data_IF_276950024858
#
_entry.id   IF_276950024858
#
_cell.length_a   1.000
_cell.length_b   1.000
_cell.length_c   1.000
_cell.angle_alpha   90.00
_cell.angle_beta   90.00
_cell.angle_gamma   90.00
#
_symmetry.space_group_name_H-M   'P 1'
#
loop_
_entity.id
_entity.type
_entity.pdbx_description
1 polymer ?
#
# COMPACT_ATOMS: atom_id res chain seq x y z
N UNK A 1 25.37 -20.93 -18.97
CA UNK A 1 26.31 -19.86 -19.43
C UNK A 1 25.24 -18.54 -19.26
N UNK A 2 26.09 -17.85 -18.69
CA UNK A 2 25.73 -15.97 -18.84
C UNK A 2 24.48 -16.00 -19.17
N UNK A 3 23.70 -15.07 -18.67
CA UNK A 3 23.87 -13.71 -18.65
C UNK A 3 22.94 -12.64 -17.16
N UNK A 4 23.50 -11.91 -16.46
CA UNK A 4 23.71 -10.38 -15.63
C UNK A 4 22.22 -10.05 -14.68
N UNK A 5 22.92 -10.56 -13.83
CA UNK A 5 24.54 -9.51 -12.89
C UNK A 5 24.02 -8.17 -13.12
N UNK A 6 22.77 -7.86 -12.84
CA UNK A 6 22.05 -6.54 -12.47
C UNK A 6 23.30 -5.85 -11.02
N UNK A 7 24.06 -5.69 -11.11
CA UNK A 7 24.74 -4.70 -10.56
C UNK A 7 25.00 -2.95 -11.03
N UNK A 8 25.35 -2.29 -10.44
CA UNK A 8 25.56 -1.00 -11.04
C UNK A 8 25.67 0.16 -12.26
N UNK A 9 26.81 -1.38 -12.88
CA UNK A 9 27.35 -0.73 -14.26
C UNK A 9 26.67 -0.13 -15.24
N UNK A 10 25.32 -1.08 -14.93
CA UNK A 10 23.93 -1.60 -16.20
C UNK A 10 23.66 0.52 -16.62
N UNK A 11 23.56 1.38 -15.34
CA UNK A 11 23.04 3.05 -15.56
C UNK A 11 24.34 3.87 -15.40
N UNK A 12 25.28 3.17 -15.70
CA UNK A 12 26.47 4.41 -15.82
C UNK A 12 26.87 4.95 -14.39
N UNK A 13 26.24 4.73 -13.43
CA UNK A 13 26.46 5.02 -11.89
C UNK A 13 27.58 4.21 -11.16
N UNK A 14 28.17 4.56 -10.32
CA UNK A 14 29.31 3.83 -9.90
C UNK A 14 28.72 2.62 -8.51
N UNK A 15 29.22 2.47 -7.99
CA UNK A 15 28.78 0.92 -7.02
C UNK A 15 28.78 2.07 -5.82
N UNK A 16 29.60 2.85 -5.32
CA UNK A 16 28.99 3.37 -4.18
C UNK A 16 28.46 4.51 -4.24
N UNK A 17 27.94 5.42 -5.45
CA UNK A 17 26.57 6.05 -5.70
C UNK A 17 25.38 5.62 -5.81
N UNK A 18 25.30 4.66 -5.84
CA UNK A 18 24.31 4.10 -6.47
C UNK A 18 23.80 2.92 -5.05
N UNK A 19 25.31 2.64 -3.97
CA UNK A 19 24.55 2.15 -2.52
C UNK A 19 24.17 3.32 -2.10
N UNK A 20 24.38 4.60 -1.94
CA UNK A 20 24.31 5.89 -1.43
C UNK A 20 23.11 6.29 -1.86
N UNK A 21 22.87 6.46 -3.31
CA UNK A 21 21.61 7.42 -3.85
C UNK A 21 20.60 6.44 -3.75
N UNK A 22 20.57 5.25 -3.93
CA UNK A 22 19.60 4.09 -3.64
C UNK A 22 19.78 3.62 -2.69
N UNK A 23 20.51 2.57 -2.73
CA UNK A 23 20.19 1.49 -1.20
C UNK A 23 19.78 2.89 0.07
N UNK A 24 20.48 3.36 0.82
CA UNK A 24 20.52 4.19 1.92
C UNK A 24 19.00 5.24 1.55
N UNK A 25 18.76 5.32 0.26
CA UNK A 25 17.22 6.06 0.41
C UNK A 25 16.31 5.33 0.78
N UNK A 26 16.04 4.14 -0.01
CA UNK A 26 15.40 2.82 0.08
C UNK A 26 15.65 2.59 1.66
N UNK A 27 16.89 2.47 2.44
CA UNK A 27 16.71 2.32 3.88
C UNK A 27 15.99 3.02 5.03
N UNK A 28 16.56 4.45 4.70
CA UNK A 28 15.74 5.80 4.94
C UNK A 28 13.96 5.33 5.04
N UNK A 29 13.78 5.04 4.34
CA UNK A 29 12.43 4.71 3.21
C UNK A 29 11.67 3.60 4.49
N UNK A 30 12.38 2.66 3.93
CA UNK A 30 12.19 1.53 5.46
C UNK A 30 11.96 1.63 7.00
N UNK A 31 13.02 2.71 7.02
CA UNK A 31 12.82 3.28 9.06
C UNK A 31 11.85 4.28 9.01
N UNK A 32 11.17 5.18 8.24
CA UNK A 32 10.12 5.62 8.29
C UNK A 32 10.41 7.40 9.08
N UNK A 33 11.82 7.67 8.60
CA UNK A 33 12.01 9.57 8.67
C UNK A 33 12.18 9.88 7.15
N UNK A 34 11.73 10.66 6.65
CA UNK A 34 11.81 11.30 5.57
C UNK A 34 10.99 10.45 4.62
N UNK A 35 10.73 9.02 4.83
CA UNK A 35 10.33 8.06 3.25
C UNK A 35 8.91 8.77 2.74
N UNK A 36 7.96 9.57 3.44
CA UNK A 36 6.94 9.96 2.42
C UNK A 36 7.25 10.63 1.32
N UNK A 37 8.26 11.60 1.76
CA UNK A 37 8.70 12.83 0.18
C UNK A 37 9.50 11.80 -0.66
N UNK A 38 10.27 11.10 -0.02
CA UNK A 38 11.06 9.91 -1.29
C UNK A 38 10.03 9.05 -2.06
N UNK A 39 9.35 8.61 -1.61
CA UNK A 39 8.20 7.49 -2.02
C UNK A 39 7.61 8.48 -3.15
N UNK A 40 6.82 10.37 -2.62
CA UNK A 40 6.18 10.93 -3.70
C UNK A 40 7.64 11.22 -4.96
N UNK A 41 8.55 11.61 -4.45
CA UNK A 41 9.67 12.03 -5.71
C UNK A 41 9.69 10.37 -6.39
N UNK A 42 9.58 9.52 -5.83
CA UNK A 42 9.84 8.06 -6.98
C UNK A 42 8.35 7.90 -7.72
N UNK A 43 7.47 7.98 -7.27
CA UNK A 43 5.83 8.29 -7.77
C UNK A 43 6.58 8.94 -9.58
N UNK A 44 6.51 10.64 -8.89
CA UNK A 44 6.62 11.66 -10.03
C UNK A 44 7.80 11.26 -11.21
N UNK A 45 8.44 10.81 -10.67
CA UNK A 45 9.89 9.78 -11.54
C UNK A 45 9.03 9.11 -12.59
N UNK A 46 8.20 8.10 -11.75
CA UNK A 46 8.12 6.83 -12.65
C UNK A 46 6.81 7.91 -13.63
N UNK A 47 6.40 8.75 -13.39
CA UNK A 47 5.27 9.64 -13.97
C UNK A 47 6.26 10.02 -15.62
N UNK A 48 6.97 10.76 -15.19
CA UNK A 48 7.88 11.37 -15.82
C UNK A 48 8.30 10.68 -17.21
N UNK A 49 9.35 9.42 -16.62
CA UNK A 49 9.35 8.16 -17.47
C UNK A 49 8.53 7.80 -18.38
N UNK A 50 7.14 7.37 -18.10
CA UNK A 50 5.95 6.90 -18.36
C UNK A 50 6.18 7.82 -19.92
N UNK A 51 5.66 9.56 -19.14
CA UNK A 51 5.60 10.87 -20.28
C UNK A 51 6.47 10.57 -21.50
N UNK A 52 8.25 9.95 -21.01
CA UNK A 52 9.12 10.15 -22.32
C UNK A 52 9.09 8.87 -23.00
N UNK A 53 8.30 8.00 -22.98
CA UNK A 53 8.23 6.81 -23.36
C UNK A 53 9.34 5.79 -23.04
N UNK A 54 9.72 5.44 -21.78
CA UNK A 54 11.07 4.89 -21.60
C UNK A 54 10.11 3.39 -20.48
N UNK A 55 9.32 2.78 -21.22
CA UNK A 55 7.95 1.68 -20.36
C UNK A 55 9.32 0.96 -19.26
N UNK A 56 10.10 0.38 -19.86
CA UNK A 56 10.81 -0.74 -19.27
C UNK A 56 11.62 -0.16 -17.69
N UNK A 57 11.66 1.25 -17.62
CA UNK A 57 12.33 2.09 -16.64
C UNK A 57 11.28 2.45 -15.81
N UNK A 58 9.73 3.38 -16.30
CA UNK A 58 8.60 2.94 -15.65
C UNK A 58 7.76 1.90 -15.05
N UNK A 59 7.78 0.94 -15.59
CA UNK A 59 8.27 -1.09 -14.97
C UNK A 59 8.74 -1.58 -13.52
N UNK A 60 10.13 -0.77 -13.95
CA UNK A 60 11.38 -1.11 -12.92
C UNK A 60 10.48 -0.27 -11.80
N UNK A 61 10.35 0.97 -12.06
CA UNK A 61 10.23 2.10 -10.51
C UNK A 61 8.65 1.26 -10.03
N UNK A 62 7.82 1.31 -10.68
CA UNK A 62 6.38 0.61 -10.08
C UNK A 62 6.52 -0.61 -9.82
N UNK A 63 6.98 -1.51 -9.90
CA UNK A 63 7.93 -2.71 -8.99
C UNK A 63 8.44 -2.03 -7.99
N UNK A 64 9.85 -1.42 -7.36
CA UNK A 64 10.26 -1.17 -6.70
C UNK A 64 9.01 0.16 -5.49
N UNK A 65 8.45 0.75 -6.29
CA UNK A 65 6.96 1.14 -5.02
C UNK A 65 6.61 0.74 -4.81
N UNK A 66 6.16 -0.55 -5.48
CA UNK A 66 4.49 -1.42 -4.90
C UNK A 66 5.64 -2.00 -4.04
N UNK A 67 6.57 -2.61 -4.15
CA UNK A 67 7.25 -3.66 -3.30
C UNK A 67 7.50 -2.60 -1.07
N UNK A 68 7.77 -1.39 -1.76
CA UNK A 68 8.14 -0.08 -0.55
C UNK A 68 7.00 -0.01 0.34
N UNK A 69 5.62 -0.10 -0.43
CA UNK A 69 4.56 0.42 -0.09
C UNK A 69 4.26 -0.81 0.71
N UNK A 70 4.36 -2.46 0.39
CA UNK A 70 4.15 -3.29 0.84
C UNK A 70 4.71 -3.82 2.07
N UNK A 71 6.03 -3.30 2.32
CA UNK A 71 6.52 -3.19 3.41
C UNK A 71 6.11 -2.16 4.60
N UNK A 72 5.75 -1.16 4.08
CA UNK A 72 5.40 0.19 4.81
C UNK A 72 3.80 -0.18 5.13
N UNK A 73 2.73 -0.95 4.83
CA UNK A 73 1.88 -1.50 5.02
C UNK A 73 2.02 -2.65 6.46
N UNK A 74 2.88 -3.67 5.45
CA UNK A 74 3.17 -4.55 6.62
C UNK A 74 3.29 -4.42 8.20
N UNK A 75 3.75 -3.34 7.97
CA UNK A 75 4.69 -2.69 9.05
C UNK A 75 3.02 -2.03 10.09
N UNK A 76 2.85 -1.26 9.20
CA UNK A 76 1.29 -0.36 9.63
C UNK A 76 0.32 -1.31 10.25
N UNK A 77 0.26 -2.77 9.62
CA UNK A 77 -0.79 -3.17 10.10
C UNK A 77 -0.10 -4.38 11.55
N UNK A 78 1.34 -4.35 11.12
CA UNK A 78 1.53 -5.32 12.22
C UNK A 78 1.14 -4.60 13.61
N UNK A 79 2.19 -3.10 13.65
CA UNK A 79 2.19 -2.37 15.04
C UNK A 79 0.76 -1.85 15.34
N UNK A 80 -0.33 -2.08 15.20
CA UNK A 80 -1.57 -1.22 14.92
C UNK A 80 -2.09 -2.35 16.46
N UNK A 81 -2.24 -1.30 17.35
CA UNK A 81 -3.28 -2.31 18.38
C UNK A 81 -5.25 -1.89 18.30
N UNK A 82 -5.70 -2.52 18.53
CA UNK A 82 -7.04 -2.51 18.39
C UNK A 82 -7.83 -2.71 16.59
N UNK A 83 -8.78 -2.31 16.43
CA UNK A 83 -9.23 -2.87 15.29
C UNK A 83 -8.62 -1.88 14.41
N UNK A 84 -8.05 -2.24 12.74
CA UNK A 84 -7.40 -1.38 11.66
C UNK A 84 -8.49 -1.95 10.76
N UNK A 85 -8.73 -1.07 9.63
CA UNK A 85 -9.03 -1.33 8.40
C UNK A 85 -7.65 -1.47 7.11
N UNK A 86 -7.50 -2.25 6.05
CA UNK A 86 -6.57 -1.44 4.49
C UNK A 86 -7.83 -1.43 3.60
N UNK A 87 -7.64 -0.57 2.91
CA UNK A 87 -8.95 -0.32 1.80
C UNK A 87 -7.63 -0.07 0.68
N UNK A 88 -8.25 -0.65 -0.71
CA UNK A 88 -7.53 -0.75 -1.72
C UNK A 88 -8.69 -0.44 -3.09
N UNK A 89 -8.47 -0.43 -4.40
CA UNK A 89 -9.58 -0.36 -5.72
C UNK A 89 -9.22 -1.89 -5.76
N UNK A 90 -10.59 -2.28 -6.33
CA UNK A 90 -10.79 -3.37 -6.87
C UNK A 90 -10.81 -3.36 -8.08
N UNK A 91 -10.22 -4.93 -8.72
CA UNK A 91 -10.64 -4.91 -10.37
C UNK A 91 -11.28 -4.47 -10.57
N UNK A 92 -12.92 -4.52 -10.49
CA UNK A 92 -13.78 -4.17 -10.69
C UNK A 92 -14.19 -2.66 -10.69
N UNK A 93 -14.76 -1.97 -11.68
CA UNK A 93 -14.57 -0.31 -11.80
C UNK A 93 -15.47 0.09 -10.64
N UNK A 94 -15.00 1.35 -10.56
CA UNK A 94 -16.49 1.51 -8.82
C UNK A 94 -16.35 0.18 -7.57
N UNK A 95 -15.65 -0.57 -7.66
CA UNK A 95 -15.67 -0.99 -6.27
C UNK A 95 -14.35 -0.61 -5.47
N UNK A 96 -14.03 -0.78 -4.35
CA UNK A 96 -13.54 -0.78 -3.28
C UNK A 96 -13.55 -2.16 -2.49
N UNK A 97 -12.19 -2.50 -2.00
CA UNK A 97 -11.69 -3.83 -1.23
C UNK A 97 -11.03 -3.49 0.19
N UNK A 98 -12.20 -3.68 1.29
CA UNK A 98 -11.72 -3.36 2.34
C UNK A 98 -11.78 -4.94 3.37
N UNK A 99 -10.12 -4.51 3.93
CA UNK A 99 -9.90 -5.68 4.97
C UNK A 99 -10.00 -5.06 6.33
N UNK A 100 -10.67 -5.53 7.23
CA UNK A 100 -10.24 -5.62 8.82
C UNK A 100 -9.72 -6.19 9.47
N UNK A 101 -8.89 -5.81 10.00
CA UNK A 101 -7.88 -6.36 10.40
C UNK A 101 -8.07 -6.08 12.13
N UNK A 102 -7.93 -7.11 13.25
CA UNK A 102 -7.75 -7.10 14.81
C UNK A 102 -6.73 -7.49 15.07
N UNK A 103 -5.22 -6.71 15.81
CA UNK A 103 -4.02 -7.48 16.23
C UNK A 103 -3.18 -8.37 15.35
N UNK A 104 -3.54 -7.86 13.55
CA UNK A 104 -3.23 -8.54 13.06
C UNK A 104 -3.77 -9.49 12.28
N UNK A 105 -4.72 -10.14 13.11
CA UNK A 105 -5.66 -11.22 12.61
C UNK A 105 -6.49 -10.56 11.54
N UNK A 106 -7.28 -10.99 9.95
CA UNK A 106 -7.95 -10.46 9.30
C UNK A 106 -8.99 -10.90 9.77
N UNK A 107 -10.39 -10.29 10.40
CA UNK A 107 -11.95 -9.94 11.16
C UNK A 107 -12.55 -10.14 10.18
N UNK A 108 -12.28 -9.48 8.64
CA UNK A 108 -13.28 -9.46 7.79
C UNK A 108 -12.94 -8.71 6.52
N UNK A 109 -13.21 -9.27 5.07
CA UNK A 109 -12.64 -8.64 4.02
C UNK A 109 -14.43 -8.50 3.60
N UNK A 110 -14.47 -7.15 2.78
CA UNK A 110 -15.87 -7.27 1.56
C UNK A 110 -15.45 -6.07 0.34
N UNK A 111 -15.97 -5.82 -0.33
CA UNK A 111 -15.90 -5.32 -1.71
C UNK A 111 -17.27 -4.48 -1.59
N UNK A 112 -17.19 -3.38 -1.67
CA UNK A 112 -18.25 -1.99 -1.46
C UNK A 112 -17.98 -1.48 -2.69
N UNK A 113 -19.25 -0.90 -3.38
CA UNK A 113 -19.32 0.37 -4.14
C UNK A 113 -19.25 1.52 -4.13
N UNK A 114 -18.37 2.08 -4.62
CA UNK A 114 -17.54 3.56 -4.68
C UNK A 114 -18.88 4.72 -3.61
N UNK A 115 -18.49 5.21 -2.62
CA UNK A 115 -19.66 5.81 -2.35
C UNK A 115 -20.55 5.11 -1.19
N UNK A 116 -20.82 4.43 -1.24
CA UNK A 116 -21.69 3.29 0.06
C UNK A 116 -21.10 3.25 1.59
N UNK A 117 -21.21 4.81 1.69
CA UNK A 117 -21.06 5.28 3.13
C UNK A 117 -21.96 4.30 4.35
N UNK A 118 -23.17 3.85 4.05
CA UNK A 118 -23.81 3.34 5.10
C UNK A 118 -23.25 1.84 4.83
N UNK A 119 -23.19 0.83 3.93
CA UNK A 119 -22.12 -0.42 3.84
C UNK A 119 -20.83 -0.30 4.55
N UNK A 120 -20.21 0.61 4.62
CA UNK A 120 -18.92 1.02 5.25
C UNK A 120 -18.98 1.14 6.28
N UNK A 121 -19.38 2.24 6.91
CA UNK A 121 -19.94 2.49 8.32
C UNK A 121 -20.58 0.60 9.19
N UNK A 122 -21.21 0.47 8.62
CA UNK A 122 -22.14 -1.20 8.87
C UNK A 122 -20.70 -1.49 8.93
N UNK A 123 -19.73 -2.05 8.38
CA UNK A 123 -18.58 -2.79 8.22
C UNK A 123 -17.60 -2.71 9.64
N UNK A 124 -17.49 -1.58 9.76
CA UNK A 124 -16.47 -1.16 10.62
C UNK A 124 -17.37 -1.36 11.85
N UNK A 125 -18.65 -0.87 12.27
CA UNK A 125 -18.58 -1.12 13.61
C UNK A 125 -18.57 -2.62 13.81
N UNK A 126 -18.83 -3.31 13.16
CA UNK A 126 -19.07 -5.36 13.06
C UNK A 126 -17.54 -5.45 13.07
N UNK A 127 -16.42 -4.84 12.55
CA UNK A 127 -15.20 -5.73 12.94
C UNK A 127 -14.46 -4.50 14.25
N UNK A 128 -15.14 -3.39 14.65
CA UNK A 128 -14.60 -3.18 16.15
C UNK A 128 -15.33 -4.04 17.27
N UNK A 129 -16.47 -4.25 17.02
CA UNK A 129 -17.22 -5.31 18.22
C UNK A 129 -16.51 -6.52 18.04
N UNK A 130 -16.45 -7.46 17.07
CA UNK A 130 -16.06 -8.56 16.59
C UNK A 130 -13.97 -8.50 17.69
N UNK A 131 -13.63 -7.30 17.59
CA UNK A 131 -12.34 -7.07 17.70
C UNK A 131 -12.39 -7.20 19.49
N UNK A 132 -13.65 -6.83 20.31
CA UNK A 132 -13.78 -6.45 21.77
C UNK A 132 -13.99 -8.08 22.21
N UNK A 133 -14.73 -9.06 21.00
CA UNK A 133 -14.75 -10.57 21.21
C UNK A 133 -13.74 -11.54 21.16
N UNK A 134 -12.61 -10.83 20.60
CA UNK A 134 -11.49 -11.76 20.81
C UNK A 134 -10.40 -11.79 21.63
N UNK A 135 -9.57 -13.35 22.15
CA UNK A 135 -8.58 -13.08 22.99
C UNK A 135 -7.25 -12.41 22.20
N UNK A 136 -6.67 -12.05 23.08
CA UNK A 136 -5.08 -10.87 22.73
C UNK A 136 -4.08 -11.93 22.19
N UNK A 137 -4.02 -11.12 20.86
CA UNK A 137 -3.58 -12.08 19.74
C UNK A 137 -2.01 -12.41 20.28
N UNK A 138 -1.68 -13.82 20.26
CA UNK A 138 -0.51 -14.37 20.29
C UNK A 138 0.38 -13.84 18.73
N UNK A 139 1.58 -14.43 18.79
CA UNK A 139 2.36 -14.30 17.69
C UNK A 139 1.63 -14.91 16.06
N UNK A 140 0.26 -15.15 16.61
CA UNK A 140 -0.27 -15.71 14.98
C UNK A 140 -0.52 -14.46 13.91
N UNK A 141 -1.43 -13.55 14.91
CA UNK A 141 -1.66 -12.68 13.99
C UNK A 141 -0.97 -11.74 13.20
N UNK A 142 0.61 -11.90 13.62
CA UNK A 142 1.10 -11.04 12.77
C UNK A 142 1.58 -11.70 10.88
N UNK A 143 1.31 -12.80 10.83
CA UNK A 143 1.34 -13.43 10.00
C UNK A 143 -0.02 -13.31 8.54
N UNK A 144 -1.72 -12.94 9.00
CA UNK A 144 -2.49 -12.70 8.18
C UNK A 144 -2.47 -10.92 7.58
N UNK A 145 -1.98 -10.35 8.69
CA UNK A 145 -1.97 -9.06 8.07
C UNK A 145 -0.56 -8.61 6.54
N UNK A 146 0.67 -9.48 7.01
CA UNK A 146 1.44 -9.91 6.38
C UNK A 146 1.06 -10.59 5.01
N UNK A 147 0.06 -11.61 4.73
CA UNK A 147 -0.30 -11.72 3.48
C UNK A 147 -1.71 -10.88 2.49
N UNK A 148 -2.25 -10.20 3.99
CA UNK A 148 -2.85 -8.97 3.36
C UNK A 148 -1.80 -8.31 2.35
N UNK A 149 -1.05 -7.51 3.03
CA UNK A 149 -0.29 -6.94 2.82
C UNK A 149 0.35 -6.89 1.50
N UNK A 150 0.73 -8.22 1.35
CA UNK A 150 1.78 -9.05 0.52
C UNK A 150 0.63 -9.27 -1.05
N UNK A 151 -0.62 -9.32 -0.97
CA UNK A 151 -1.81 -9.41 -2.05
C UNK A 151 -2.10 -8.17 -2.67
N UNK A 152 -2.00 -6.92 -1.76
CA UNK A 152 -2.47 -5.92 -2.13
C UNK A 152 -1.40 -4.96 -2.80
N UNK A 153 0.03 -4.82 -1.88
CA UNK A 153 0.86 -4.53 -2.85
C UNK A 153 1.70 -5.45 -4.15
N UNK A 154 0.53 -6.31 -4.83
CA UNK A 154 0.94 -6.83 -5.95
C UNK A 154 -0.34 -6.38 -6.77
N UNK A 155 -1.70 -5.54 -6.33
CA UNK A 155 -2.91 -5.50 -7.09
C UNK A 155 -2.78 -4.26 -7.29
N UNK A 156 -2.50 -3.03 -5.74
CA UNK A 156 -2.64 -1.83 -5.93
C UNK A 156 -1.78 -0.63 -5.28
N UNK A 157 -0.87 -0.21 -6.45
CA UNK A 157 -0.14 1.49 -6.29
C UNK A 157 -1.25 2.01 -5.06
N UNK A 158 -2.38 2.11 -5.01
CA UNK A 158 -2.90 3.04 -3.65
C UNK A 158 -3.52 2.23 -3.16
N UNK A 159 -2.83 2.01 -1.55
CA UNK A 159 -3.52 1.18 -0.42
C UNK A 159 -3.83 2.13 0.67
N UNK A 160 -4.74 2.21 1.73
CA UNK A 160 -4.89 3.08 2.59
C UNK A 160 -5.21 1.96 4.24
N UNK A 161 -4.26 2.65 5.13
CA UNK A 161 -4.71 1.76 6.24
C UNK A 161 -4.71 2.02 7.70
N UNK A 162 -5.93 2.33 7.77
CA UNK A 162 -6.54 3.61 8.83
C UNK A 162 -6.61 2.31 10.12
N UNK A 163 -6.73 3.65 11.48
CA UNK A 163 -7.35 2.60 12.66
C UNK A 163 -8.62 2.71 12.82
N UNK A 164 -9.33 1.76 13.30
CA UNK A 164 -10.85 2.02 13.19
C UNK A 164 -11.22 2.73 14.73
N UNK A 165 -11.27 3.96 15.22
CA UNK A 165 -12.18 4.50 16.21
C UNK A 165 -13.45 4.27 16.33
N UNK A 166 -13.33 5.27 15.28
CA UNK A 166 -14.96 5.26 14.89
C UNK A 166 -15.75 4.78 13.76
N UNK A 167 -16.84 4.56 13.10
CA UNK A 167 -17.55 3.77 11.72
C UNK A 167 -16.85 4.91 10.73
N UNK A 168 -16.55 6.26 10.72
CA UNK A 168 -16.68 7.05 10.26
C UNK A 168 -14.78 7.03 9.49
N UNK A 169 -13.98 6.55 10.65
CA UNK A 169 -12.64 6.63 9.68
C UNK A 169 -12.85 5.97 8.64
N UNK A 170 -13.14 4.47 8.33
CA UNK A 170 -13.86 3.76 7.17
C UNK A 170 -13.79 4.55 5.72
N UNK A 171 -15.01 5.20 6.46
CA UNK A 171 -15.60 6.22 5.30
C UNK A 171 -14.37 6.82 4.37
N UNK A 172 -13.90 7.81 5.66
CA UNK A 172 -13.07 9.23 5.01
C UNK A 172 -11.68 8.24 4.43
N UNK A 173 -11.39 6.85 4.77
CA UNK A 173 -10.47 6.23 4.34
C UNK A 173 -10.71 5.87 2.70
N UNK A 174 -11.76 4.96 2.36
CA UNK A 174 -12.27 5.04 1.42
C UNK A 174 -12.50 6.13 0.24
N UNK A 175 -13.12 6.90 0.69
CA UNK A 175 -13.00 8.58 0.14
C UNK A 175 -11.87 9.06 -0.75
N UNK A 176 -10.72 8.80 0.45
CA UNK A 176 -8.97 9.52 -0.29
C UNK A 176 -8.69 8.17 -1.08
N UNK A 177 -9.36 6.67 -0.95
CA UNK A 177 -8.91 5.92 -2.05
C UNK A 177 -9.47 6.00 -2.98
N UNK A 178 -10.87 6.49 -3.49
CA UNK A 178 -11.61 6.65 -4.28
C UNK A 178 -10.78 7.83 -5.55
N UNK A 179 -11.02 9.07 -4.33
CA UNK A 179 -10.24 10.25 -5.48
C UNK A 179 -9.03 10.06 -5.65
N UNK A 180 -8.03 9.20 -5.15
CA UNK A 180 -6.86 9.07 -5.07
C UNK A 180 -6.64 8.03 -7.00
N UNK A 181 -7.78 7.18 -6.96
CA UNK A 181 -7.80 5.95 -8.41
C UNK A 181 -8.70 7.18 -9.35
N UNK A 182 -9.38 7.91 -8.93
CA UNK A 182 -10.42 9.04 -9.71
C UNK A 182 -9.51 10.00 -10.62
N UNK A 183 -8.63 10.68 -9.86
CA UNK A 183 -7.48 11.48 -10.61
C UNK A 183 -6.98 11.11 -12.34
N UNK A 184 -7.80 11.52 -13.31
CA UNK A 184 -7.28 10.80 -14.47
C UNK A 184 -5.93 10.65 -14.80
N UNK A 185 -4.92 9.46 -15.21
CA UNK A 185 -4.22 9.53 -16.32
C UNK A 185 -4.43 10.18 -17.24
N UNK A 186 -4.35 11.25 -17.39
CA UNK A 186 -4.26 12.35 -18.29
C UNK A 186 -4.23 11.71 -19.77
N UNK A 187 -4.98 10.97 -20.86
CA UNK A 187 -5.27 10.42 -21.33
C UNK A 187 -3.74 11.13 -22.68
N UNK A 188 -2.81 10.82 -23.18
CA UNK A 188 -2.14 11.44 -24.15
C UNK A 188 -2.84 11.73 -25.41
N UNK A 189 -2.69 13.17 -25.52
CA UNK A 189 -3.64 13.88 -26.69
C UNK A 189 -2.28 14.89 -27.10
#
# INVERSE_FOLDING_TARGET
YGQMGRCAPCAGMGEEEYRREVVDEIVALLRGEGGEEHLHALVLERKRLAQALEFEAAARLRDLIAGIERVRLARSVVSGEGAQAVVAPSTEPGVIEVFALSEGRLVGHRGFEAGDEAGLAAFAEEAMERQESLPAAGKNGSNEARIVAAYLGRRSGVVEAVRLGEATDLVRAAERVVEAVGEPEVPLA
#
